data_IF_551123205955
#
_entry.id   IF_551123205955
#
_cell.length_a   1.000
_cell.length_b   1.000
_cell.length_c   1.000
_cell.angle_alpha   90.00
_cell.angle_beta   90.00
_cell.angle_gamma   90.00
#
_symmetry.space_group_name_H-M   'P 1'
#
loop_
_entity.id
_entity.type
_entity.pdbx_description
1 polymer ?
#
# COMPACT_ATOMS: atom_id res chain seq x y z
N UNK A 1 -25.58 7.90 60.29
CA UNK A 1 -24.88 7.55 59.27
C UNK A 1 -25.24 7.83 57.90
N UNK A 2 -24.28 8.58 57.28
CA UNK A 2 -24.32 9.77 55.72
C UNK A 2 -24.17 8.68 55.10
N UNK A 3 -25.11 8.05 54.26
CA UNK A 3 -24.93 7.25 53.04
C UNK A 3 -24.23 8.27 51.96
N UNK A 4 -22.93 7.98 51.47
CA UNK A 4 -22.24 8.84 50.67
C UNK A 4 -22.72 8.53 49.05
N UNK A 5 -23.44 9.22 48.70
CA UNK A 5 -23.67 8.51 47.01
C UNK A 5 -22.79 9.13 46.02
N UNK A 6 -22.27 8.03 45.52
CA UNK A 6 -20.61 8.20 44.47
C UNK A 6 -21.64 8.67 43.14
N UNK A 7 -21.87 9.87 42.74
CA UNK A 7 -22.19 9.92 41.29
C UNK A 7 -20.59 9.85 40.75
N UNK A 8 -20.40 8.87 39.85
CA UNK A 8 -19.94 8.86 38.07
C UNK A 8 -20.25 9.63 37.46
N UNK A 9 -19.72 10.91 36.97
CA UNK A 9 -20.02 11.20 36.35
C UNK A 9 -19.58 10.82 34.54
N UNK A 10 -19.90 10.97 33.15
CA UNK A 10 -19.54 9.66 32.14
C UNK A 10 -18.50 10.60 31.58
N UNK A 11 -17.25 10.00 31.15
CA UNK A 11 -16.54 9.85 29.99
C UNK A 11 -17.01 9.49 28.39
N UNK A 12 -17.56 10.04 27.95
CA UNK A 12 -17.54 10.02 26.64
C UNK A 12 -16.24 10.17 25.33
N UNK A 13 -15.72 8.69 24.70
CA UNK A 13 -15.10 9.24 23.87
C UNK A 13 -14.30 7.17 23.14
N UNK A 14 -14.22 7.09 22.40
CA UNK A 14 -13.75 5.75 21.70
C UNK A 14 -14.89 4.71 21.98
N UNK A 15 -15.95 4.59 20.68
CA UNK A 15 -16.56 3.52 20.66
C UNK A 15 -16.09 2.03 20.52
N UNK A 16 -15.98 1.59 22.02
CA UNK A 16 -15.64 0.07 22.26
C UNK A 16 -17.18 -0.52 22.30
N UNK A 17 -17.66 -0.68 21.77
CA UNK A 17 -18.61 -1.58 21.05
C UNK A 17 -18.55 -3.08 21.07
N UNK A 18 -18.78 -3.47 22.15
CA UNK A 18 -18.92 -4.77 22.87
C UNK A 18 -18.87 -6.02 21.91
N UNK A 19 -18.08 -6.29 21.69
CA UNK A 19 -18.29 -7.43 20.45
C UNK A 19 -18.97 -8.59 21.14
N UNK A 20 -19.99 -9.00 20.47
CA UNK A 20 -20.98 -10.24 21.09
C UNK A 20 -19.93 -11.09 20.90
N UNK A 21 -19.72 -12.37 21.47
CA UNK A 21 -19.66 -13.31 21.08
C UNK A 21 -20.03 -14.10 20.19
N UNK A 22 -18.79 -14.48 19.18
CA UNK A 22 -19.49 -14.90 17.92
C UNK A 22 -19.25 -13.96 16.39
N UNK A 23 -19.53 -13.15 16.49
CA UNK A 23 -19.58 -12.15 15.50
C UNK A 23 -17.83 -11.73 14.67
N UNK A 24 -17.84 -11.94 13.68
CA UNK A 24 -16.12 -11.60 13.27
C UNK A 24 -15.74 -10.38 13.65
N UNK A 25 -14.38 -10.27 13.55
CA UNK A 25 -13.87 -9.14 13.43
C UNK A 25 -13.97 -8.18 12.05
N UNK A 26 -14.76 -6.71 11.82
CA UNK A 26 -14.49 -5.90 11.11
C UNK A 26 -13.44 -5.42 10.74
N UNK A 27 -12.79 -5.52 9.77
CA UNK A 27 -11.57 -4.91 9.09
C UNK A 27 -11.91 -4.15 7.87
N UNK A 28 -11.85 -2.94 8.30
CA UNK A 28 -11.96 -1.50 7.08
C UNK A 28 -10.18 -1.59 6.52
N UNK A 29 -10.46 -1.94 4.76
CA UNK A 29 -8.91 -1.37 3.93
C UNK A 29 -9.29 -1.11 3.30
N UNK A 30 -8.71 0.41 3.09
CA UNK A 30 -8.56 1.41 1.81
C UNK A 30 -8.09 0.84 0.46
N UNK A 31 -8.27 1.00 -0.04
CA UNK A 31 -7.41 0.64 -1.49
C UNK A 31 -7.80 2.00 -2.57
N UNK A 32 -6.49 1.95 -3.29
CA UNK A 32 -6.70 2.63 -4.86
C UNK A 32 -7.76 1.87 -5.58
N UNK A 33 -8.94 2.77 -6.29
CA UNK A 33 -9.87 2.02 -6.84
C UNK A 33 -8.95 1.37 -8.64
N UNK A 34 -7.68 2.09 -8.83
CA UNK A 34 -7.17 1.41 -10.15
C UNK A 34 -8.08 1.39 -11.63
N UNK A 35 -7.69 0.63 -12.30
CA UNK A 35 -8.54 0.14 -13.13
C UNK A 35 -9.19 -1.32 -13.08
N UNK A 36 -10.24 -1.12 -14.08
CA UNK A 36 -11.19 -2.91 -13.63
C UNK A 36 -10.74 -3.60 -13.52
N UNK A 37 -9.21 -4.29 -14.25
CA UNK A 37 -9.02 -5.47 -13.50
C UNK A 37 -8.38 -5.68 -12.36
N UNK A 38 -7.72 -4.35 -11.79
CA UNK A 38 -7.54 -4.73 -10.78
C UNK A 38 -8.28 -4.58 -9.44
N UNK A 39 -9.71 -3.85 -9.60
CA UNK A 39 -10.38 -3.89 -8.78
C UNK A 39 -11.21 -5.07 -8.92
N UNK A 40 -11.11 -6.05 -9.91
CA UNK A 40 -11.74 -7.76 -9.67
C UNK A 40 -10.70 -8.58 -9.30
N UNK A 41 -9.94 -8.42 -9.11
CA UNK A 41 -8.52 -8.85 -8.45
C UNK A 41 -8.48 -8.58 -7.40
N UNK A 42 -8.87 -7.30 -6.60
CA UNK A 42 -8.82 -6.85 -5.13
C UNK A 42 -10.13 -7.85 -4.78
N UNK A 43 -10.89 -7.74 -5.01
CA UNK A 43 -12.74 -8.06 -4.99
C UNK A 43 -12.68 -9.60 -4.85
N UNK A 44 -11.97 -10.21 -5.33
CA UNK A 44 -11.19 -11.86 -5.52
C UNK A 44 -10.92 -12.20 -4.30
N UNK A 45 -9.88 -11.32 -4.15
CA UNK A 45 -8.83 -11.59 -2.83
C UNK A 45 -9.36 -11.54 -2.01
N UNK A 46 -10.08 -10.19 -1.26
CA UNK A 46 -10.64 -10.43 -0.26
C UNK A 46 -12.27 -11.22 0.06
N UNK A 47 -13.08 -11.68 -1.27
CA UNK A 47 -14.04 -12.27 -1.39
C UNK A 47 -12.70 -14.22 -0.66
N UNK A 48 -11.70 -14.14 -1.24
CA UNK A 48 -11.19 -15.70 -1.24
C UNK A 48 -11.12 -15.77 0.60
N UNK A 49 -10.24 -14.26 1.06
CA UNK A 49 -10.08 -14.47 2.17
C UNK A 49 -10.87 -14.67 3.27
N UNK A 50 -12.12 -13.74 3.16
CA UNK A 50 -13.71 -13.90 3.32
C UNK A 50 -13.92 -15.41 3.65
N UNK A 51 -13.47 -16.30 2.84
CA UNK A 51 -14.14 -17.43 2.84
C UNK A 51 -13.30 -18.58 3.43
N UNK A 52 -12.26 -18.39 3.63
CA UNK A 52 -11.62 -19.68 4.32
C UNK A 52 -11.03 -19.37 5.54
N UNK A 53 -12.06 -18.61 5.91
CA UNK A 53 -12.13 -18.01 7.61
C UNK A 53 -13.07 -17.50 8.44
N UNK A 54 -13.44 -17.72 9.47
CA UNK A 54 -15.00 -16.63 9.85
C UNK A 54 -14.14 -15.87 11.34
N UNK A 55 -12.98 -16.02 11.62
CA UNK A 55 -13.01 -14.58 12.53
C UNK A 55 -13.22 -13.45 12.53
N UNK A 56 -12.29 -13.40 10.89
CA UNK A 56 -11.93 -11.64 10.37
C UNK A 56 -13.00 -11.58 8.85
N UNK A 57 -13.90 -10.38 9.44
CA UNK A 57 -14.11 -10.08 7.85
C UNK A 57 -14.04 -8.45 7.29
N UNK A 58 -13.17 -9.41 6.14
CA UNK A 58 -12.83 -7.67 5.49
C UNK A 58 -13.74 -6.74 4.26
N UNK A 59 -13.94 -5.56 4.78
CA UNK A 59 -13.99 -4.79 4.10
C UNK A 59 -13.48 -3.58 3.24
N UNK A 60 -13.53 -3.83 2.02
CA UNK A 60 -13.05 -3.22 1.20
C UNK A 60 -13.92 -1.74 0.57
N UNK A 61 -12.95 -0.57 0.65
CA UNK A 61 -13.56 0.62 0.45
C UNK A 61 -12.31 1.06 -0.63
N UNK A 62 -12.90 0.73 -2.27
CA UNK A 62 -12.15 1.37 -3.08
C UNK A 62 -12.17 2.84 -3.27
N UNK A 63 -11.41 3.59 -3.21
CA UNK A 63 -11.26 5.25 -3.33
C UNK A 63 -10.24 5.69 -4.63
N UNK A 64 -10.96 6.25 -5.53
CA UNK A 64 -10.79 7.04 -6.55
C UNK A 64 -8.92 7.77 -6.17
N UNK A 65 -8.45 7.59 -7.69
CA UNK A 65 -7.08 7.59 -7.31
C UNK A 65 -6.49 9.18 -6.90
N UNK A 66 -7.42 9.93 -7.99
CA UNK A 66 -7.12 11.44 -7.74
C UNK A 66 -7.35 12.17 -6.55
N UNK A 67 -8.17 11.54 -5.66
CA UNK A 67 -8.82 11.98 -3.90
C UNK A 67 -8.34 11.02 -2.79
N UNK A 68 -7.43 9.79 -2.91
CA UNK A 68 -7.06 9.09 -2.31
C UNK A 68 -6.32 9.50 -1.16
N UNK A 69 -5.14 9.89 -1.71
CA UNK A 69 -4.03 10.45 -0.45
C UNK A 69 -4.65 11.63 -0.20
N UNK A 70 -5.56 12.67 -0.15
CA UNK A 70 -6.29 14.05 0.44
C UNK A 70 -7.28 13.07 1.43
N UNK A 71 -7.94 11.75 1.15
CA UNK A 71 -8.94 11.49 2.29
C UNK A 71 -8.25 10.33 3.04
N UNK A 72 -6.87 9.76 2.61
CA UNK A 72 -6.00 9.45 3.37
C UNK A 72 -5.58 10.54 5.04
N UNK A 73 -5.12 11.45 4.44
CA UNK A 73 -4.72 12.66 5.10
C UNK A 73 -6.04 13.57 6.23
N UNK A 74 -6.82 13.51 5.51
CA UNK A 74 -8.19 14.04 6.22
C UNK A 74 -8.26 13.13 7.31
N UNK A 75 -8.21 11.88 6.94
CA UNK A 75 -8.86 10.83 7.99
C UNK A 75 -7.54 10.62 9.17
N UNK A 76 -6.29 10.80 8.86
CA UNK A 76 -5.36 10.91 10.06
C UNK A 76 -5.41 12.02 10.55
N UNK A 77 -6.16 13.43 10.20
CA UNK A 77 -6.12 14.26 10.89
C UNK A 77 -7.29 14.44 11.75
N UNK A 78 -8.57 13.81 11.64
CA UNK A 78 -9.65 13.15 12.27
C UNK A 78 -9.71 12.02 13.28
N UNK A 79 -8.56 11.51 12.85
CA UNK A 79 -8.34 10.09 13.71
C UNK A 79 -9.32 9.22 13.03
N UNK A 80 -9.54 8.97 11.82
CA UNK A 80 -10.72 7.98 11.35
C UNK A 80 -10.50 7.37 10.17
N UNK A 81 -8.97 6.79 10.77
CA UNK A 81 -8.11 5.73 9.47
C UNK A 81 -8.39 4.20 9.74
N UNK A 82 -8.56 4.04 8.54
CA UNK A 82 -9.45 2.17 8.73
C UNK A 82 -8.21 1.48 9.48
N UNK A 83 -8.24 -0.16 9.44
CA UNK A 83 -7.45 -0.84 9.72
C UNK A 83 -6.47 -1.12 8.98
N UNK A 84 -6.39 -1.01 7.61
CA UNK A 84 -5.40 -1.16 6.72
C UNK A 84 -5.54 -0.27 5.44
N UNK A 85 -4.57 0.53 5.35
CA UNK A 85 -4.24 0.98 3.89
C UNK A 85 -3.18 0.77 3.49
N UNK A 86 -3.42 0.29 1.40
CA UNK A 86 -2.68 0.41 1.10
C UNK A 86 -1.74 2.41 0.59
N UNK A 87 -0.42 2.13 0.65
CA UNK A 87 0.23 2.95 0.12
C UNK A 87 1.12 3.67 -0.62
N UNK A 88 0.93 4.35 -1.25
CA UNK A 88 2.41 4.24 -2.39
C UNK A 88 3.00 4.38 -1.24
N UNK A 89 4.18 3.99 -1.59
CA UNK A 89 5.22 3.61 -1.03
C UNK A 89 6.35 5.00 -0.24
N UNK A 90 6.36 6.07 -1.27
CA UNK A 90 6.36 7.34 -0.40
C UNK A 90 6.47 8.42 0.47
N UNK A 91 5.30 7.69 0.97
CA UNK A 91 4.53 8.27 1.77
C UNK A 91 4.32 7.49 2.90
N UNK A 92 4.95 6.22 3.34
CA UNK A 92 5.22 5.67 4.87
C UNK A 92 5.65 6.09 5.45
N UNK A 93 6.67 6.81 5.24
CA UNK A 93 7.99 7.12 6.17
C UNK A 93 7.45 8.37 6.86
N UNK A 94 6.15 8.95 6.50
CA UNK A 94 5.64 10.33 6.73
C UNK A 94 4.30 10.37 8.25
N UNK A 95 3.73 8.95 7.62
CA UNK A 95 3.04 8.31 8.16
C UNK A 95 3.39 7.42 9.71
N UNK A 96 4.38 7.04 9.31
CA UNK A 96 5.20 6.43 10.66
C UNK A 96 5.78 7.67 11.13
N UNK A 97 6.34 8.24 10.92
CA UNK A 97 7.10 9.31 11.80
C UNK A 97 6.01 10.59 12.25
N UNK A 98 4.57 10.27 11.71
CA UNK A 98 3.15 11.10 12.66
C UNK A 98 2.70 10.05 13.42
N UNK A 99 3.05 8.69 13.66
CA UNK A 99 2.55 8.01 14.71
C UNK A 99 1.48 7.24 14.34
N UNK A 100 1.21 7.19 13.07
CA UNK A 100 -0.21 6.76 12.42
C UNK A 100 -0.25 5.15 12.12
N UNK A 101 1.29 4.42 11.84
CA UNK A 101 1.34 3.29 11.76
C UNK A 101 1.78 2.46 12.54
N UNK A 102 1.75 1.52 12.69
CA UNK A 102 2.13 0.35 13.48
C UNK A 102 3.03 -0.75 13.12
N UNK A 103 3.81 -0.81 13.60
CA UNK A 103 5.20 -1.86 13.19
C UNK A 103 4.26 -3.19 12.92
N UNK A 104 4.75 -3.72 11.79
CA UNK A 104 4.39 -5.31 11.39
C UNK A 104 5.52 -6.47 11.60
N UNK A 105 6.45 -6.13 12.60
CA UNK A 105 7.57 -7.09 13.53
C UNK A 105 6.26 -7.76 14.11
N UNK A 106 6.86 -9.23 13.74
CA UNK A 106 5.60 -10.47 14.31
C UNK A 106 4.43 -10.54 13.71
N UNK A 107 3.92 -9.84 13.38
CA UNK A 107 2.48 -9.78 12.73
C UNK A 107 2.82 -10.68 11.30
N UNK A 108 3.68 -10.92 10.90
CA UNK A 108 3.98 -11.41 9.83
C UNK A 108 4.54 -12.40 9.62
N UNK A 109 4.04 -13.65 8.91
CA UNK A 109 4.63 -15.18 9.05
C UNK A 109 6.19 -15.09 8.40
N UNK A 110 7.33 -15.52 9.01
CA UNK A 110 8.62 -15.29 8.46
C UNK A 110 8.96 -15.90 7.02
N UNK A 111 7.85 -16.85 6.12
CA UNK A 111 8.13 -17.18 5.04
C UNK A 111 7.85 -16.18 3.91
N UNK A 112 6.44 -15.87 4.34
CA UNK A 112 6.01 -14.10 3.36
C UNK A 112 7.25 -13.19 3.55
N UNK A 113 7.74 -12.89 4.93
CA UNK A 113 8.84 -12.04 4.95
C UNK A 113 10.95 -12.07 3.94
N UNK A 114 10.77 -13.75 3.56
CA UNK A 114 11.82 -14.48 2.76
C UNK A 114 11.27 -14.30 1.36
N UNK A 115 10.02 -14.01 0.75
CA UNK A 115 9.52 -14.18 -0.03
C UNK A 115 9.33 -12.71 -0.71
N UNK A 116 9.77 -11.49 0.17
CA UNK A 116 9.70 -10.24 -0.74
C UNK A 116 10.64 -9.96 -0.93
N UNK A 117 10.86 -9.11 -1.89
CA UNK A 117 11.91 -8.35 -2.79
C UNK A 117 13.10 -7.50 -1.77
N UNK A 118 14.30 -7.40 -1.96
CA UNK A 118 14.98 -6.38 -1.28
C UNK A 118 14.18 -4.92 -1.01
N UNK A 119 14.39 -4.69 -1.87
CA UNK A 119 13.57 -2.76 -2.27
C UNK A 119 12.64 -2.53 -1.94
N UNK A 120 11.49 -3.81 -1.52
CA UNK A 120 10.00 -3.85 -0.78
C UNK A 120 10.22 -4.21 0.71
N UNK A 121 11.17 -4.36 0.99
CA UNK A 121 11.95 -4.58 3.18
C UNK A 121 12.37 -2.98 2.86
N UNK A 122 13.15 -3.00 2.04
CA UNK A 122 14.15 -1.32 2.17
C UNK A 122 13.08 -0.70 2.63
N UNK A 123 11.69 -0.13 1.45
CA UNK A 123 11.01 0.78 1.24
C UNK A 123 9.95 0.90 2.60
N UNK A 124 9.90 -0.01 2.90
CA UNK A 124 9.02 -0.04 4.02
C UNK A 124 9.64 -0.54 5.72
N UNK A 125 10.73 -0.21 5.47
CA UNK A 125 11.51 -0.38 6.94
C UNK A 125 11.91 1.04 7.16
N UNK A 126 11.22 1.61 8.11
CA UNK A 126 11.46 2.95 9.06
C UNK A 126 12.37 2.89 10.34
N UNK A 127 13.82 3.31 10.32
CA UNK A 127 14.50 3.16 11.81
C UNK A 127 14.57 1.88 12.24
N UNK A 128 15.00 0.82 11.44
CA UNK A 128 15.46 -0.60 11.46
C UNK A 128 14.08 -1.16 12.19
N UNK A 129 12.95 -0.88 11.54
CA UNK A 129 11.35 -1.57 12.08
C UNK A 129 10.95 -1.73 10.59
N UNK A 130 9.84 -2.86 9.98
CA UNK A 130 9.43 -3.22 9.22
C UNK A 130 7.77 -2.51 9.28
N UNK A 131 7.13 -1.29 8.22
CA UNK A 131 6.14 -0.60 8.74
C UNK A 131 4.73 -0.98 8.05
N UNK A 132 5.83 -1.56 6.10
CA UNK A 132 4.78 -1.51 5.28
C UNK A 132 5.23 -2.75 4.44
N UNK A 133 4.21 -3.53 4.08
CA UNK A 133 5.30 -4.62 2.64
C UNK A 133 3.91 -4.28 1.54
N UNK A 134 4.45 -4.73 0.51
CA UNK A 134 3.89 -4.30 -0.87
C UNK A 134 3.31 -5.94 -1.80
N UNK A 135 2.18 -5.58 -2.26
CA UNK A 135 1.75 -6.55 -3.02
C UNK A 135 2.22 -6.77 -4.89
N UNK A 136 3.25 -5.29 -5.26
CA UNK A 136 3.72 -5.42 -6.55
C UNK A 136 4.79 -4.62 -5.91
N UNK A 137 5.64 -4.19 -6.87
CA UNK A 137 6.67 -3.55 -6.87
C UNK A 137 6.52 -2.95 -8.13
N UNK A 138 7.15 -1.35 -8.15
CA UNK A 138 7.30 -0.75 -9.71
C UNK A 138 8.20 -0.50 -10.21
N UNK A 139 8.75 -0.54 -11.12
CA UNK A 139 10.01 -0.87 -12.05
C UNK A 139 10.06 0.15 -13.43
N UNK A 140 10.92 1.07 -13.43
CA UNK A 140 10.72 2.14 -14.28
C UNK A 140 11.66 0.86 -16.07
N UNK A 141 11.23 1.35 -17.05
CA UNK A 141 11.57 0.51 -17.71
C UNK A 141 11.49 1.70 -19.47
N UNK A 142 12.24 1.88 -20.32
CA UNK A 142 12.32 2.08 -21.58
C UNK A 142 11.72 1.54 -22.26
N UNK A 143 10.50 2.14 -23.29
CA UNK A 143 9.89 1.39 -24.25
C UNK A 143 9.95 2.12 -25.27
N UNK A 144 10.27 1.75 -26.59
CA UNK A 144 10.59 2.57 -28.08
C UNK A 144 10.39 1.18 -28.66
N UNK A 145 9.32 1.89 -29.99
CA UNK A 145 9.32 1.18 -31.19
C UNK A 145 10.49 0.81 -32.08
N UNK A 146 10.54 -0.17 -32.09
CA UNK A 146 11.62 -1.22 -32.40
C UNK A 146 11.89 -1.04 -34.12
N UNK A 147 10.93 -0.54 -34.74
CA UNK A 147 10.99 -0.09 -36.72
C UNK A 147 11.77 0.93 -36.89
N UNK A 148 11.09 2.35 -35.64
CA UNK A 148 12.15 3.51 -35.57
C UNK A 148 13.10 3.25 -34.94
N UNK A 149 13.76 2.90 -34.16
CA UNK A 149 15.09 2.13 -33.72
C UNK A 149 15.77 1.76 -34.94
N UNK A 150 15.31 0.76 -35.37
CA UNK A 150 16.23 0.10 -36.47
C UNK A 150 16.07 1.03 -37.75
N UNK A 151 15.11 1.13 -38.10
CA UNK A 151 15.43 2.56 -39.43
C UNK A 151 16.28 3.59 -38.67
N UNK A 152 16.66 4.18 -37.75
CA UNK A 152 17.38 4.98 -37.43
C UNK A 152 18.91 4.66 -37.41
N UNK A 153 19.14 3.02 -37.51
CA UNK A 153 20.03 2.08 -37.16
C UNK A 153 21.16 2.45 -35.84
N UNK A 154 19.86 2.29 -34.88
CA UNK A 154 20.00 2.48 -33.36
C UNK A 154 20.12 0.90 -32.80
N UNK A 155 21.30 0.74 -31.75
CA UNK A 155 21.82 -1.08 -31.30
C UNK A 155 20.57 -0.54 -30.53
N UNK A 156 19.46 -1.90 -30.42
CA UNK A 156 18.65 -2.23 -28.88
C UNK A 156 19.05 -3.10 -28.42
N UNK A 157 19.26 -2.33 -26.79
CA UNK A 157 19.82 -3.39 -26.18
C UNK A 157 19.01 -4.35 -25.68
N UNK A 158 19.60 -6.01 -25.26
CA UNK A 158 18.88 -7.13 -25.12
C UNK A 158 18.67 -7.22 -23.57
N UNK A 159 19.44 -6.18 -22.75
CA UNK A 159 19.34 -7.05 -21.64
C UNK A 159 19.68 -5.27 -20.40
N UNK A 160 19.42 -5.28 -19.78
CA UNK A 160 20.01 -4.24 -18.43
C UNK A 160 21.81 -3.59 -18.43
N UNK A 161 21.94 -4.85 -18.45
CA UNK A 161 23.30 -5.12 -18.32
C UNK A 161 23.61 -4.20 -19.73
N UNK A 162 23.41 -4.30 -20.98
CA UNK A 162 23.53 -3.81 -22.31
C UNK A 162 22.98 -2.86 -22.61
N UNK A 163 22.68 -1.93 -21.44
CA UNK A 163 21.50 -0.76 -21.55
C UNK A 163 22.94 0.46 -22.25
N UNK A 164 21.92 1.28 -22.68
CA UNK A 164 22.35 2.68 -23.01
C UNK A 164 23.07 3.29 -22.13
N UNK A 165 24.23 3.85 -22.30
CA UNK A 165 24.93 5.19 -21.83
C UNK A 165 23.87 6.37 -21.76
N UNK A 166 23.84 7.02 -21.24
CA UNK A 166 23.59 8.45 -20.91
C UNK A 166 23.44 9.36 -22.72
N UNK A 167 25.02 9.10 -22.65
CA UNK A 167 25.70 9.62 -23.65
C UNK A 167 25.26 9.06 -25.10
N UNK A 168 24.57 7.64 -24.77
CA UNK A 168 24.30 6.84 -26.65
C UNK A 168 22.77 6.93 -26.12
N UNK A 169 22.28 7.05 -25.26
CA UNK A 169 20.49 7.51 -25.21
C UNK A 169 20.56 8.57 -25.74
N UNK A 170 21.34 9.67 -25.63
CA UNK A 170 20.44 11.24 -26.18
C UNK A 170 21.14 10.93 -27.80
N UNK A 171 22.25 10.64 -28.15
CA UNK A 171 22.60 10.19 -29.44
C UNK A 171 21.05 9.48 -30.38
N UNK A 172 21.11 8.44 -29.49
CA UNK A 172 19.31 7.72 -30.02
C UNK A 172 18.11 8.68 -29.93
N UNK A 173 17.91 9.58 -29.19
CA UNK A 173 16.95 10.74 -29.45
C UNK A 173 17.08 11.20 -30.78
N UNK A 174 18.45 11.90 -30.28
CA UNK A 174 18.98 12.65 -31.88
C UNK A 174 19.05 12.04 -32.80
N UNK A 175 18.75 10.60 -33.17
CA UNK A 175 18.47 9.83 -34.48
C UNK A 175 17.36 9.91 -34.29
N UNK A 176 16.76 9.44 -33.73
CA UNK A 176 14.99 9.09 -34.18
C UNK A 176 14.09 10.79 -34.14
N UNK A 177 14.61 11.93 -33.73
CA UNK A 177 13.80 13.54 -33.98
C UNK A 177 14.20 13.70 -35.52
N UNK A 178 15.09 12.82 -36.31
CA UNK A 178 15.12 13.34 -37.74
C UNK A 178 14.00 12.45 -38.93
#
# INVERSE_FOLDING_TARGET
MAGLVFALLGGCGGGDGGRAAGQPYRLTVWFHAGQAPERRVMHAAVRRFNAVQHAVRVHLVLIPEGSYNGQVQAAALAGDLPDVLEFDGPYVSNYVWEGKLIPLDGLLPRRLLRGLLPSIVRQGTYRGRLYSVAMFDSGLGLWGNRRELERAGVRIPATPRAAWSATRFDRVLAALAR
#
